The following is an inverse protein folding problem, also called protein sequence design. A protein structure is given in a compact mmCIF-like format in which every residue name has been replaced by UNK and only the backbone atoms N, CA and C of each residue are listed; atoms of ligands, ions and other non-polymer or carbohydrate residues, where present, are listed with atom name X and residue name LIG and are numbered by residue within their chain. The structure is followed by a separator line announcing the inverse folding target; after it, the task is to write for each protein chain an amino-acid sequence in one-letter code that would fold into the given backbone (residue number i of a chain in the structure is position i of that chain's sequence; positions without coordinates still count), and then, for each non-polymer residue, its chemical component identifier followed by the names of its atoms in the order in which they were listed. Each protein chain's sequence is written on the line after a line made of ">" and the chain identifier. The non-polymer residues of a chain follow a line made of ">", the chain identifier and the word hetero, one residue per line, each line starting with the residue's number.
data_IF_190536052195
#
_entry.id   IF_190536052195
#
_cell.length_a   1.000
_cell.length_b   1.000
_cell.length_c   1.000
_cell.angle_alpha   90.00
_cell.angle_beta   90.00
_cell.angle_gamma   90.00
#
_symmetry.space_group_name_H-M   'P 1'
#
loop_
_entity.id
_entity.type
_entity.pdbx_description
1 polymer ?
#
# COMPACT_ATOMS: atom_id res chain seq x y z
N UNK A 1 -9.39 16.69 11.85
CA UNK A 1 -8.52 15.95 11.94
C UNK A 1 -7.58 15.47 11.14
N UNK A 2 -5.91 15.69 11.57
CA UNK A 2 -5.00 15.22 10.66
C UNK A 2 -5.12 13.91 10.32
N UNK A 3 -5.23 13.32 9.27
CA UNK A 3 -4.96 12.19 9.19
C UNK A 3 -3.53 11.68 8.74
N UNK A 4 -3.19 11.09 9.79
CA UNK A 4 -1.85 9.92 10.35
C UNK A 4 -1.56 9.49 8.57
N UNK A 5 -0.64 9.61 8.09
CA UNK A 5 -0.19 9.07 7.17
C UNK A 5 0.39 7.58 7.41
N UNK A 6 -0.42 6.67 6.26
CA UNK A 6 0.11 4.90 6.87
C UNK A 6 0.64 4.11 6.00
N UNK A 7 1.25 3.54 6.42
CA UNK A 7 1.85 2.50 5.07
C UNK A 7 0.81 1.38 5.11
N UNK A 8 0.44 1.42 3.57
CA UNK A 8 -0.33 0.30 3.18
C UNK A 8 0.83 -0.80 2.27
N UNK A 9 0.56 -2.33 2.26
CA UNK A 9 1.10 -3.21 1.74
C UNK A 9 0.08 -3.76 0.81
N UNK A 10 0.39 -4.22 -0.72
CA UNK A 10 -0.43 -4.98 -1.56
C UNK A 10 0.57 -6.35 -1.83
N UNK A 11 -0.44 -7.24 -1.80
CA UNK A 11 0.26 -8.47 -2.99
C UNK A 11 -0.59 -8.02 -3.92
N UNK A 12 0.14 -7.90 -5.55
CA UNK A 12 -0.73 -7.67 -6.64
C UNK A 12 -0.23 -8.56 -8.20
N UNK A 13 -1.00 -8.90 -8.21
CA UNK A 13 -0.31 -9.49 -9.68
C UNK A 13 0.06 -8.38 -11.07
N UNK A 14 0.87 -8.46 -11.78
CA UNK A 14 0.85 -7.04 -12.83
C UNK A 14 -0.21 -7.73 -14.32
N UNK A 15 -0.67 -6.93 -14.51
CA UNK A 15 -2.36 -7.23 -15.43
C UNK A 15 -1.56 -7.61 -16.89
N UNK A 16 -0.44 -6.72 -16.73
CA UNK A 16 0.12 -6.87 -18.59
C UNK A 16 1.39 -8.35 -18.63
N UNK A 17 1.35 -8.51 -17.34
CA UNK A 17 2.88 -9.63 -17.17
C UNK A 17 2.20 -11.01 -17.46
N UNK A 18 2.98 -11.54 -18.52
CA UNK A 18 2.42 -13.15 -18.89
C UNK A 18 2.24 -14.36 -17.90
N UNK A 19 3.59 -14.27 -17.31
CA UNK A 19 3.45 -14.98 -15.71
C UNK A 19 2.82 -14.15 -14.48
N UNK A 20 2.11 -14.89 -13.97
CA UNK A 20 1.29 -15.11 -12.90
C UNK A 20 2.23 -14.67 -11.38
N UNK A 21 3.18 -13.81 -11.82
CA UNK A 21 4.26 -14.04 -10.28
C UNK A 21 3.55 -12.71 -9.29
N UNK A 22 3.19 -13.00 -7.95
CA UNK A 22 3.01 -11.95 -6.99
C UNK A 22 4.12 -10.73 -6.63
N UNK A 23 3.72 -9.36 -6.75
CA UNK A 23 4.59 -8.79 -6.26
C UNK A 23 4.03 -8.22 -5.21
N UNK A 24 5.03 -7.62 -4.36
CA UNK A 24 4.25 -7.09 -3.36
C UNK A 24 4.99 -5.39 -3.09
N UNK A 25 3.75 -4.57 -2.90
CA UNK A 25 3.40 -3.43 -3.13
C UNK A 25 3.64 -2.31 -2.06
N UNK A 26 4.14 -1.55 -1.98
CA UNK A 26 4.21 -0.21 -0.31
C UNK A 26 3.63 1.04 -0.86
N UNK A 27 2.97 1.45 -0.17
CA UNK A 27 2.76 2.84 -0.28
C UNK A 27 2.08 3.79 0.95
N UNK A 28 2.93 4.69 1.14
CA UNK A 28 2.36 5.56 2.28
C UNK A 28 1.44 6.52 2.10
N UNK A 29 -0.22 6.67 2.71
CA UNK A 29 -1.24 6.97 2.07
C UNK A 29 -2.04 7.94 3.39
N UNK A 30 -2.56 8.94 3.12
CA UNK A 30 -3.47 8.85 4.06
C UNK A 30 -4.92 7.95 4.53
N UNK A 31 -5.49 7.71 3.56
CA UNK A 31 -6.02 6.34 2.94
C UNK A 31 -6.61 5.42 2.34
N UNK A 32 -6.78 3.96 2.57
CA UNK A 32 -6.76 3.25 1.60
C UNK A 32 -6.93 3.24 0.20
N UNK A 33 -7.84 4.14 0.18
CA UNK A 33 -8.63 4.01 -1.19
C UNK A 33 -7.35 5.27 -2.45
N UNK A 34 -7.06 5.94 -1.84
CA UNK A 34 -6.08 6.40 -2.73
C UNK A 34 -4.51 5.45 -2.73
N UNK A 35 -4.16 4.24 -1.67
CA UNK A 35 -3.32 3.89 -1.65
C UNK A 35 -4.29 2.66 -2.91
N UNK A 36 -4.72 2.63 -2.87
CA UNK A 36 -5.68 0.92 -4.09
C UNK A 36 -5.59 1.89 -5.35
N UNK A 37 -6.09 3.23 -5.64
CA UNK A 37 -5.85 3.96 -6.61
C UNK A 37 -4.65 4.26 -7.44
N UNK A 38 -3.81 3.80 -6.62
CA UNK A 38 -2.36 4.08 -7.01
C UNK A 38 -2.01 3.15 -8.03
N UNK A 39 -2.40 2.19 -7.72
CA UNK A 39 -2.30 0.67 -7.85
C UNK A 39 -3.18 -0.33 -9.10
N UNK A 40 -4.54 0.26 -8.84
CA UNK A 40 -5.94 -0.54 -9.23
C UNK A 40 -5.57 -0.63 -10.67
N UNK A 41 -5.11 0.12 -11.58
CA UNK A 41 -5.08 0.64 -13.25
C UNK A 41 -3.93 -0.53 -13.79
N UNK A 42 -2.76 -1.01 -12.89
CA UNK A 42 -1.83 -1.14 -13.91
C UNK A 42 -1.47 -3.13 -13.22
N UNK A 43 -2.44 -2.87 -11.72
CA UNK A 43 -2.19 -4.46 -11.03
C UNK A 43 -3.48 -5.12 -10.67
N UNK A 44 -3.72 -6.05 -10.63
CA UNK A 44 -4.53 -6.98 -9.85
C UNK A 44 -4.39 -6.84 -8.62
N UNK A 45 -5.35 -5.97 -7.27
CA UNK A 45 -4.79 -6.26 -6.26
C UNK A 45 -5.31 -7.65 -5.30
N UNK A 46 -4.73 -8.47 -4.82
CA UNK A 46 -4.81 -9.67 -4.74
C UNK A 46 -4.97 -9.11 -2.84
N UNK A 47 -4.29 -9.04 -1.91
CA UNK A 47 -4.54 -8.84 -0.50
C UNK A 47 -4.06 -7.49 -0.22
N UNK A 48 -4.31 -7.00 0.69
CA UNK A 48 -4.49 -5.64 1.30
C UNK A 48 -4.17 -5.62 2.49
N UNK A 49 -2.71 -4.49 3.24
CA UNK A 49 -2.69 -4.76 4.80
C UNK A 49 -2.14 -3.56 4.73
N UNK A 50 -2.49 -2.79 6.07
CA UNK A 50 -2.39 -1.59 6.91
C UNK A 50 -1.19 -1.73 7.88
N UNK A 51 0.19 -1.84 7.27
CA UNK A 51 1.26 -1.33 8.69
C UNK A 51 0.83 0.05 9.48
N UNK A 52 0.87 -0.42 10.69
CA UNK A 52 0.97 0.76 11.60
C UNK A 52 2.27 1.83 11.43
N UNK A 53 2.06 2.97 11.07
CA UNK A 53 3.05 3.64 11.44
C UNK A 53 4.27 3.37 12.71
N UNK A 54 5.16 2.46 12.72
CA UNK A 54 6.30 2.18 14.19
C UNK A 54 6.38 3.92 14.45
N UNK A 55 5.44 4.40 15.69
CA UNK A 55 5.92 5.74 16.48
C UNK A 55 7.09 5.13 17.44
N UNK A 56 8.40 4.93 17.00
CA UNK A 56 9.48 5.03 18.09
C UNK A 56 9.56 5.57 18.86
N UNK A 57 10.27 5.37 20.21
CA UNK A 57 10.06 6.60 20.95
C UNK A 57 10.66 8.05 20.98
N UNK A 58 11.04 7.89 20.32
CA UNK A 58 11.96 9.37 20.17
C UNK A 58 11.37 9.89 19.11
N UNK A 59 9.72 9.73 19.06
CA UNK A 59 8.62 10.98 18.22
C UNK A 59 9.13 12.53 18.22
N UNK A 60 10.31 12.96 16.89
CA UNK A 60 10.25 14.16 15.97
C UNK A 60 9.87 14.64 15.21
N UNK A 61 8.52 14.96 14.84
CA UNK A 61 7.90 15.48 14.04
C UNK A 61 7.62 17.33 14.29
#
# INVERSE_FOLDING_TARGET
>A
MAASKCTYIFVAINRIQTKTTPIMLRVTEVDEKSARLRFVSDYILCFAGRLPAYRGPNGTI
#
